data_IF_713027375733
#
_entry.id   IF_713027375733
#
_cell.length_a   1.000
_cell.length_b   1.000
_cell.length_c   1.000
_cell.angle_alpha   90.00
_cell.angle_beta   90.00
_cell.angle_gamma   90.00
#
_symmetry.space_group_name_H-M   'P 1'
#
loop_
_entity.id
_entity.type
_entity.pdbx_description
1 polymer ?
#
# COMPACT_ATOMS: atom_id res chain seq x y z
N UNK A 1 -23.53 -7.45 3.31
CA UNK A 1 -22.91 -6.93 2.34
C UNK A 1 -21.60 -6.76 2.36
N UNK A 2 -20.61 -5.74 3.17
CA UNK A 2 -19.14 -5.88 3.47
C UNK A 2 -19.03 -7.49 3.87
N UNK A 3 -19.79 -8.37 4.30
CA UNK A 3 -18.86 -9.28 4.92
C UNK A 3 -19.37 -10.72 3.22
N UNK A 4 -19.49 -9.90 2.19
CA UNK A 4 -19.63 -11.29 1.46
C UNK A 4 -18.42 -10.33 0.56
N UNK A 5 -17.74 -9.65 0.31
CA UNK A 5 -16.89 -8.89 -0.33
C UNK A 5 -15.70 -9.30 1.17
N UNK A 6 -15.76 -9.28 1.87
CA UNK A 6 -14.40 -9.67 2.52
C UNK A 6 -14.67 -11.08 2.77
N UNK A 7 -15.59 -11.89 2.70
CA UNK A 7 -15.18 -13.16 2.52
C UNK A 7 -14.62 -13.88 1.04
N UNK A 8 -14.70 -13.04 0.00
CA UNK A 8 -14.44 -12.97 -1.39
C UNK A 8 -13.32 -12.88 -1.43
N UNK A 9 -12.37 -11.76 -0.72
CA UNK A 9 -11.59 -11.49 -0.89
C UNK A 9 -10.71 -12.58 0.21
N UNK A 10 -11.26 -12.92 1.53
CA UNK A 10 -10.65 -13.78 2.05
C UNK A 10 -10.06 -15.07 1.29
N UNK A 11 -11.39 -15.76 0.90
CA UNK A 11 -11.24 -16.72 -0.37
C UNK A 11 -10.41 -16.74 -2.05
N UNK A 12 -10.27 -15.29 -1.97
CA UNK A 12 -8.98 -15.16 -2.90
C UNK A 12 -7.50 -15.09 -2.24
N UNK A 13 -7.37 -14.69 -1.87
CA UNK A 13 -5.86 -14.73 -1.05
C UNK A 13 -5.63 -16.00 -0.56
N UNK A 14 -6.55 -16.69 0.07
CA UNK A 14 -6.43 -18.22 0.74
C UNK A 14 -5.98 -18.73 -0.21
N UNK A 15 -6.71 -19.13 -1.46
CA UNK A 15 -6.15 -19.58 -2.93
C UNK A 15 -4.94 -19.55 -3.42
N UNK A 16 -4.42 -18.08 -3.43
CA UNK A 16 -2.82 -17.67 -4.33
C UNK A 16 -1.53 -17.84 -2.63
N UNK A 17 -2.30 -18.27 -1.47
CA UNK A 17 -1.27 -18.86 -0.25
C UNK A 17 -1.21 -20.12 -0.34
N UNK A 18 -2.60 -20.62 -0.96
CA UNK A 18 -2.11 -22.48 -0.85
C UNK A 18 -1.56 -23.17 -2.25
N UNK A 19 -1.61 -22.01 -2.77
CA UNK A 19 -0.57 -22.10 -4.19
C UNK A 19 0.72 -21.99 -3.88
N UNK A 20 1.09 -21.57 -2.36
CA UNK A 20 2.97 -20.89 -2.31
C UNK A 20 2.86 -19.22 -2.55
N UNK A 21 2.01 -18.87 -3.31
CA UNK A 21 2.15 -17.32 -3.87
C UNK A 21 2.19 -16.40 -2.88
N UNK A 22 2.95 -15.88 -1.90
CA UNK A 22 3.03 -15.49 -0.70
C UNK A 22 3.22 -13.75 -0.96
N UNK A 23 3.98 -13.62 -2.52
CA UNK A 23 4.14 -12.22 -3.11
C UNK A 23 4.34 -12.38 -4.30
N UNK A 24 3.46 -11.06 -5.22
CA UNK A 24 3.53 -11.61 -6.58
C UNK A 24 4.82 -10.56 -6.80
N UNK A 25 5.78 -11.40 -7.91
CA UNK A 25 7.14 -10.43 -8.62
C UNK A 25 6.18 -9.05 -9.63
N UNK A 26 5.98 -8.04 -9.10
CA UNK A 26 5.92 -7.21 -10.40
C UNK A 26 6.94 -7.59 -11.74
N UNK A 27 7.30 -7.45 -12.85
CA UNK A 27 8.33 -7.35 -13.32
C UNK A 27 8.50 -5.65 -13.64
N UNK A 28 10.22 -4.82 -13.23
CA UNK A 28 10.56 -4.09 -13.05
C UNK A 28 10.48 -3.39 -14.27
N UNK A 29 10.24 -2.09 -14.63
CA UNK A 29 9.70 -0.95 -15.18
C UNK A 29 11.52 -0.82 -15.94
N UNK A 30 11.23 -1.21 -17.36
CA UNK A 30 12.65 -0.75 -17.95
C UNK A 30 12.91 0.46 -18.59
N UNK A 31 13.21 1.26 -17.66
CA UNK A 31 13.50 2.65 -16.96
C UNK A 31 14.86 2.41 -17.71
N UNK A 32 15.42 3.53 -18.70
CA UNK A 32 16.46 3.72 -19.66
C UNK A 32 17.16 4.47 -18.54
N UNK A 33 18.81 4.19 -18.67
CA UNK A 33 20.24 5.06 -18.25
C UNK A 33 20.23 5.20 -16.02
N UNK A 34 21.26 4.42 -15.77
CA UNK A 34 21.61 4.34 -14.51
C UNK A 34 22.43 5.54 -14.04
N UNK A 35 21.57 5.82 -12.64
CA UNK A 35 22.47 6.78 -11.66
C UNK A 35 23.29 5.86 -10.77
N UNK A 36 24.18 5.77 -10.60
CA UNK A 36 25.22 4.64 -9.80
C UNK A 36 24.52 4.72 -8.34
N UNK A 37 23.88 3.75 -7.91
CA UNK A 37 23.45 3.43 -6.36
C UNK A 37 23.79 2.63 -6.01
N UNK A 38 25.48 2.59 -5.34
CA UNK A 38 26.36 1.54 -4.81
C UNK A 38 25.76 1.48 -3.15
N UNK A 39 24.80 1.17 -2.83
CA UNK A 39 23.34 1.09 -1.72
C UNK A 39 22.57 -0.34 -1.92
N UNK A 40 22.89 -1.42 -1.58
CA UNK A 40 21.81 -2.14 -1.76
C UNK A 40 20.51 -2.09 -0.85
N UNK A 41 19.39 -1.29 -1.92
CA UNK A 41 18.11 -0.85 -0.67
C UNK A 41 17.42 -2.28 -0.84
N UNK A 42 17.94 -3.29 -0.12
CA UNK A 42 16.89 -4.09 0.46
C UNK A 42 17.81 -5.46 1.30
N UNK A 43 19.41 -5.40 1.58
CA UNK A 43 20.05 -5.63 2.67
C UNK A 43 18.90 -5.96 4.15
N UNK A 44 19.36 -4.15 4.79
CA UNK A 44 19.00 -4.20 5.41
C UNK A 44 17.49 -3.99 6.00
N UNK A 45 16.60 -4.94 5.12
CA UNK A 45 15.34 -5.60 6.06
C UNK A 45 14.92 -6.70 7.10
N UNK A 46 16.30 -7.11 7.99
CA UNK A 46 16.63 -7.90 8.58
C UNK A 46 15.66 -7.87 10.08
N UNK A 47 16.23 -6.12 10.89
CA UNK A 47 16.05 -5.83 12.27
C UNK A 47 14.01 -5.96 12.43
N UNK A 48 13.49 -6.75 13.50
CA UNK A 48 12.41 -6.70 13.60
C UNK A 48 11.90 -5.18 14.01
N UNK A 49 12.04 -4.28 13.24
CA UNK A 49 11.36 -3.22 13.05
C UNK A 49 9.94 -2.75 14.16
N UNK A 50 10.13 -2.04 15.40
CA UNK A 50 8.96 -2.00 16.38
C UNK A 50 7.50 -1.28 15.61
N UNK A 51 6.42 -1.48 15.98
CA UNK A 51 5.13 -0.61 15.51
C UNK A 51 5.44 0.70 15.84
N UNK A 52 6.34 1.56 16.94
CA UNK A 52 7.03 2.90 16.87
C UNK A 52 7.26 3.25 16.02
N UNK A 53 8.61 2.53 16.05
CA UNK A 53 9.60 3.32 14.60
C UNK A 53 9.07 2.97 13.06
N UNK A 54 7.83 2.33 13.34
CA UNK A 54 7.25 2.21 12.10
C UNK A 54 5.70 3.30 11.75
N UNK A 55 5.41 3.65 12.73
CA UNK A 55 4.20 4.81 12.76
C UNK A 55 5.16 6.13 12.69
N UNK A 56 6.56 6.06 13.72
CA UNK A 56 7.24 7.44 12.95
C UNK A 56 7.83 7.29 11.70
N UNK A 57 8.07 6.30 10.93
CA UNK A 57 8.93 6.49 9.53
C UNK A 57 7.41 6.71 8.31
N UNK A 58 6.16 6.73 8.95
CA UNK A 58 5.07 6.70 8.31
C UNK A 58 4.23 8.40 8.32
N UNK A 59 4.99 8.76 9.21
CA UNK A 59 4.60 10.05 9.72
C UNK A 59 5.91 10.85 8.56
N UNK A 60 6.29 10.58 8.64
CA UNK A 60 7.57 11.51 8.16
C UNK A 60 7.63 11.11 6.80
N UNK A 61 7.55 9.93 6.34
CA UNK A 61 7.09 9.80 4.96
C UNK A 61 6.14 10.61 4.41
N UNK A 62 4.63 10.72 5.03
CA UNK A 62 3.18 11.10 4.89
C UNK A 62 3.86 12.94 4.97
N UNK A 63 4.89 13.28 5.60
CA UNK A 63 5.20 14.65 5.30
C UNK A 63 6.29 15.00 4.16
N UNK A 64 7.06 14.24 3.48
CA UNK A 64 7.80 14.41 2.75
C UNK A 64 6.82 14.49 1.36
N UNK A 65 6.08 13.54 1.41
CA UNK A 65 4.83 13.65 0.27
C UNK A 65 4.32 14.44 0.18
N UNK A 66 4.00 15.08 1.04
CA UNK A 66 3.10 16.14 1.20
C UNK A 66 4.16 17.43 0.55
N UNK A 67 5.23 17.35 0.35
CA UNK A 67 6.35 19.04 -0.19
C UNK A 67 6.63 18.45 -1.57
N UNK A 68 6.26 16.97 -2.39
CA UNK A 68 6.55 16.33 -3.41
C UNK A 68 6.35 17.18 -4.75
N UNK A 69 7.43 17.70 -4.98
CA UNK A 69 7.50 18.03 -6.74
C UNK A 69 7.72 17.96 -7.54
N UNK A 70 8.41 16.27 -7.08
CA UNK A 70 9.42 15.30 -8.23
C UNK A 70 8.66 15.80 -9.66
N UNK A 71 7.39 15.22 -9.99
CA UNK A 71 6.04 15.67 -10.81
C UNK A 71 6.12 16.84 -11.18
N UNK A 72 6.53 17.41 -12.07
CA UNK A 72 6.07 19.36 -11.79
C UNK A 72 4.29 19.22 -12.38
N UNK A 73 4.09 18.05 -13.59
CA UNK A 73 2.49 18.30 -13.68
C UNK A 73 1.77 17.96 -13.34
N UNK A 74 1.64 16.61 -12.62
CA UNK A 74 1.23 16.36 -11.30
C UNK A 74 1.13 16.95 -10.03
N UNK A 75 2.06 17.95 -9.89
CA UNK A 75 2.38 18.52 -8.42
C UNK A 75 1.81 20.37 -8.92
N UNK A 76 1.41 20.18 -10.24
CA UNK A 76 0.81 21.61 -10.62
C UNK A 76 -0.69 21.50 -10.76
N UNK A 77 -1.64 20.56 -11.45
CA UNK A 77 -2.61 19.92 -11.19
C UNK A 77 -3.58 19.82 -10.01
N UNK A 78 -2.28 19.29 -9.22
CA UNK A 78 -3.75 18.30 -7.72
C UNK A 78 -3.55 19.75 -6.93
N UNK A 79 -4.39 19.55 -5.83
CA UNK A 79 -5.35 20.70 -5.14
C UNK A 79 -4.09 20.39 -3.70
N UNK A 80 -3.68 18.68 -3.50
CA UNK A 80 -2.88 18.31 -2.49
C UNK A 80 -2.81 16.77 -2.63
N UNK A 81 -1.77 16.14 -1.83
CA UNK A 81 -1.39 14.78 -1.75
C UNK A 81 -1.95 13.45 -0.81
N UNK A 82 -2.78 12.79 -1.79
CA UNK A 82 -3.45 11.91 -0.80
C UNK A 82 -2.33 10.96 -0.76
N UNK A 83 -2.18 10.68 0.46
CA UNK A 83 -1.85 9.42 1.73
C UNK A 83 -2.36 8.24 1.78
N UNK A 84 -1.33 6.89 2.00
CA UNK A 84 -2.34 6.24 2.59
C UNK A 84 -2.78 6.04 4.17
N UNK A 85 -4.07 5.62 4.31
CA UNK A 85 -4.59 5.54 5.49
C UNK A 85 -4.79 4.10 5.83
N UNK A 86 -5.24 3.72 6.89
CA UNK A 86 -4.57 2.27 7.62
C UNK A 86 -4.33 1.81 8.95
N UNK A 87 -4.42 0.72 9.72
CA UNK A 87 -3.42 0.29 10.79
C UNK A 87 -1.89 0.29 10.15
N UNK A 88 -0.88 -0.13 10.88
CA UNK A 88 0.63 0.39 10.74
C UNK A 88 1.27 -1.20 10.61
N UNK A 89 0.80 -2.38 11.37
CA UNK A 89 0.98 -3.12 10.19
C UNK A 89 -0.39 -4.42 9.84
N UNK A 90 -1.32 -4.11 9.02
CA UNK A 90 -2.69 -4.21 8.78
C UNK A 90 -2.53 -5.69 8.44
N UNK A 91 -3.63 -6.83 8.78
CA UNK A 91 -3.70 -8.04 8.44
C UNK A 91 -4.64 -6.94 7.60
N UNK A 92 -4.99 -6.93 6.41
CA UNK A 92 -3.97 -7.17 5.05
C UNK A 92 -3.11 -6.03 4.57
N UNK A 93 -3.18 -5.93 2.83
CA UNK A 93 -2.13 -4.89 2.34
C UNK A 93 -3.27 -4.37 0.66
N UNK A 94 -3.77 -3.35 0.63
CA UNK A 94 -4.33 -2.84 -0.64
C UNK A 94 -3.60 -1.81 -1.21
N UNK A 95 -3.95 -1.69 -3.01
CA UNK A 95 -3.23 -0.37 -3.39
C UNK A 95 -4.05 0.03 -4.80
N UNK A 96 -4.22 1.27 -5.17
CA UNK A 96 -4.81 1.96 -6.57
C UNK A 96 -4.03 2.50 -7.49
N UNK A 97 -4.66 3.09 -8.38
CA UNK A 97 -4.19 3.51 -9.21
C UNK A 97 -3.18 5.17 -9.14
N UNK A 98 -4.71 5.93 -9.08
CA UNK A 98 -4.29 7.61 -8.59
C UNK A 98 -5.06 8.32 -8.35
N UNK A 99 -5.33 9.29 -7.27
CA UNK A 99 -6.04 9.65 -6.53
C UNK A 99 -7.25 10.94 -7.68
N UNK A 100 -8.54 10.74 -7.54
CA UNK A 100 -9.48 10.97 -8.27
C UNK A 100 -9.72 12.26 -7.71
N UNK A 101 -10.46 13.12 -8.36
CA UNK A 101 -11.11 14.44 -8.21
C UNK A 101 -11.98 14.57 -6.82
N UNK A 102 -12.62 13.63 -6.10
CA UNK A 102 -12.98 13.79 -5.05
C UNK A 102 -12.09 13.19 -3.81
N UNK A 103 -10.64 12.53 -3.86
CA UNK A 103 -10.06 12.19 -2.97
C UNK A 103 -8.84 13.22 -3.12
N UNK A 104 -8.40 14.19 -4.47
CA UNK A 104 -7.91 14.99 -4.44
C UNK A 104 -8.41 16.19 -3.19
N UNK A 105 -9.65 16.49 -3.34
CA UNK A 105 -10.44 17.75 -2.37
C UNK A 105 -10.51 17.71 -1.31
N UNK A 106 -10.51 15.64 -0.62
CA UNK A 106 -10.68 15.68 0.71
C UNK A 106 -9.65 14.90 1.14
N UNK A 107 -8.55 14.84 0.48
CA UNK A 107 -6.97 14.37 1.14
C UNK A 107 -7.06 12.59 1.56
N UNK A 108 -7.75 11.76 1.78
CA UNK A 108 -8.35 10.82 1.74
C UNK A 108 -8.33 10.00 0.34
N UNK A 109 -7.67 8.81 0.59
CA UNK A 109 -8.00 7.60 -0.63
C UNK A 109 -9.50 7.17 -0.58
N UNK A 110 -10.05 6.49 -1.80
CA UNK A 110 -11.34 5.84 -1.83
C UNK A 110 -12.25 6.54 -1.51
N UNK A 111 -12.61 7.62 -1.43
CA UNK A 111 -13.66 8.31 -1.26
C UNK A 111 -15.07 9.08 -2.24
N UNK A 112 -14.35 8.87 -3.83
CA UNK A 112 -15.28 9.14 -4.55
C UNK A 112 -15.96 8.18 -5.26
N UNK A 113 -16.80 8.05 -6.36
CA UNK A 113 -17.74 6.94 -6.74
C UNK A 113 -17.29 5.86 -6.66
N UNK A 114 -16.00 5.58 -7.41
CA UNK A 114 -15.47 4.32 -7.23
C UNK A 114 -15.03 3.62 -6.05
N UNK A 115 -14.98 4.61 -5.18
CA UNK A 115 -14.86 3.75 -3.73
C UNK A 115 -16.17 3.49 -3.05
N UNK A 116 -16.96 4.28 -2.69
CA UNK A 116 -18.10 4.30 -2.51
C UNK A 116 -18.78 2.77 -2.87
N UNK A 117 -18.33 2.65 -4.04
CA UNK A 117 -19.61 1.35 -4.59
C UNK A 117 -18.89 0.12 -4.27
N UNK A 118 -17.41 0.24 -3.82
CA UNK A 118 -16.44 -0.98 -2.67
C UNK A 118 -16.74 -0.45 -1.53
N UNK A 119 -18.23 -1.08 -1.08
CA UNK A 119 -18.57 -0.68 0.13
C UNK A 119 -17.66 -1.16 1.27
N UNK A 120 -17.00 0.32 2.17
CA UNK A 120 -16.70 0.74 3.52
C UNK A 120 -15.32 0.60 3.54
N UNK A 121 -14.47 0.72 2.38
CA UNK A 121 -12.80 -0.03 2.22
C UNK A 121 -12.08 1.38 2.99
N UNK A 122 -12.66 2.32 3.96
CA UNK A 122 -11.98 3.31 4.62
C UNK A 122 -10.46 2.69 5.58
N UNK A 123 -10.58 1.60 5.75
CA UNK A 123 -9.69 1.06 6.96
C UNK A 123 -9.01 -0.31 6.93
N UNK A 124 -9.10 -1.31 5.42
CA UNK A 124 -8.61 -2.25 5.11
C UNK A 124 -7.73 -2.40 3.77
N UNK A 125 -6.86 -2.42 4.08
CA UNK A 125 -5.28 -3.17 3.68
C UNK A 125 -5.52 -4.56 3.50
N UNK A 126 -5.63 -5.40 2.53
CA UNK A 126 -5.55 -6.81 2.13
C UNK A 126 -4.70 -7.86 1.60
N UNK A 127 -3.94 -8.74 1.38
CA UNK A 127 -2.32 -9.58 2.54
C UNK A 127 -2.17 -10.04 4.07
N UNK A 128 -2.35 -11.41 3.73
CA UNK A 128 -2.38 -12.71 5.44
C UNK A 128 -0.93 -12.42 6.04
N UNK A 129 -1.22 -12.84 7.60
CA UNK A 129 0.03 -13.92 8.10
C UNK A 129 -0.62 -15.35 8.09
N UNK A 130 0.38 -16.64 8.27
CA UNK A 130 0.28 -17.69 8.48
C UNK A 130 1.17 -18.33 9.80
N UNK A 131 0.60 -18.13 10.92
CA UNK A 131 1.61 -18.95 11.75
C UNK A 131 2.24 -20.49 11.37
N UNK A 132 3.12 -20.69 11.59
CA UNK A 132 3.54 -21.43 11.13
C UNK A 132 3.13 -23.08 10.60
N UNK A 133 3.69 -23.96 10.45
CA UNK A 133 3.41 -24.83 9.94
C UNK A 133 4.33 -25.93 10.98
N UNK A 134 3.84 -26.36 12.30
CA UNK A 134 5.23 -27.05 12.79
C UNK A 134 5.75 -27.93 12.42
N UNK A 135 7.46 -28.53 12.00
CA UNK A 135 8.19 -29.53 11.93
C UNK A 135 9.18 -29.69 12.69
N UNK A 136 9.52 -30.71 13.31
CA UNK A 136 10.33 -31.67 14.20
C UNK A 136 10.28 -30.67 15.47
#
# INVERSE_FOLDING_TARGET
MSDEVENQIRSYVERWQNAGIDWIALPKPSSPARVPLSVSLFEEASAPVTTSDRATALQLLAAEVRGCTRCKELAATRTQTVFGVGPLDPPVCFIGEAPGADEDRQGEPFVGAAGQHRGGCRSLLLRLRKTGCQGD
#
